data_IF_552600320743
#
_entry.id   IF_552600320743
#
_cell.length_a   1.000
_cell.length_b   1.000
_cell.length_c   1.000
_cell.angle_alpha   90.00
_cell.angle_beta   90.00
_cell.angle_gamma   90.00
#
_symmetry.space_group_name_H-M   'P 1'
#
loop_
_entity.id
_entity.type
_entity.pdbx_description
1 polymer ?
#
# COMPACT_ATOMS: atom_id res chain seq x y z
N UNK A 1 -42.31 31.47 -19.97
CA UNK A 1 -41.96 30.50 -20.11
C UNK A 1 -43.10 29.51 -19.35
N UNK A 2 -42.89 28.38 -19.58
CA UNK A 2 -44.73 27.21 -19.17
C UNK A 2 -43.84 26.20 -17.83
N UNK A 3 -44.72 26.32 -16.70
CA UNK A 3 -44.53 25.91 -15.59
C UNK A 3 -43.90 24.45 -15.67
N UNK A 4 -43.95 23.70 -16.81
CA UNK A 4 -43.38 22.49 -17.34
C UNK A 4 -42.15 22.77 -17.51
N UNK A 5 -41.90 23.31 -18.56
CA UNK A 5 -39.97 23.97 -18.87
C UNK A 5 -39.54 24.45 -17.77
N UNK A 6 -39.94 25.13 -16.46
CA UNK A 6 -39.27 25.55 -15.32
C UNK A 6 -38.72 24.47 -14.86
N UNK A 7 -40.20 22.99 -14.27
CA UNK A 7 -39.86 22.27 -13.52
C UNK A 7 -38.95 21.51 -14.33
N UNK A 8 -38.46 21.22 -15.79
CA UNK A 8 -37.87 20.30 -16.19
C UNK A 8 -36.39 21.35 -16.24
N UNK A 9 -36.09 22.57 -16.07
CA UNK A 9 -34.45 23.06 -15.87
C UNK A 9 -34.24 23.14 -14.82
N UNK A 10 -35.36 23.10 -13.46
CA UNK A 10 -34.48 22.87 -12.22
C UNK A 10 -34.51 21.74 -11.88
N UNK A 11 -34.58 20.35 -12.83
CA UNK A 11 -34.86 19.33 -12.14
C UNK A 11 -33.29 18.82 -12.80
N UNK A 12 -33.09 19.07 -14.20
CA UNK A 12 -31.86 18.99 -14.46
C UNK A 12 -30.54 19.95 -13.89
N UNK A 13 -30.96 20.62 -13.72
CA UNK A 13 -29.54 21.65 -13.03
C UNK A 13 -29.43 20.54 -11.39
N UNK A 14 -30.54 20.11 -10.85
CA UNK A 14 -30.36 20.11 -9.18
C UNK A 14 -29.65 18.45 -9.48
N UNK A 15 -29.84 17.98 -11.00
CA UNK A 15 -29.10 16.72 -11.00
C UNK A 15 -27.72 16.65 -11.43
N UNK A 16 -27.33 17.78 -12.07
CA UNK A 16 -26.19 17.92 -12.38
C UNK A 16 -25.09 18.20 -11.23
N UNK A 17 -25.92 19.12 -10.24
CA UNK A 17 -25.21 19.81 -9.15
C UNK A 17 -24.87 17.94 -8.14
N UNK A 18 -25.73 17.24 -8.33
CA UNK A 18 -25.61 15.87 -7.11
C UNK A 18 -24.38 15.05 -8.14
N UNK A 19 -24.54 15.15 -8.70
CA UNK A 19 -23.80 13.78 -10.26
C UNK A 19 -22.14 14.79 -9.86
N UNK A 20 -21.76 16.46 -9.93
CA UNK A 20 -20.61 16.68 -9.25
C UNK A 20 -20.01 16.32 -8.15
N UNK A 21 -20.95 16.60 -7.25
CA UNK A 21 -20.35 16.11 -6.03
C UNK A 21 -19.92 15.01 -5.58
N UNK A 22 -20.52 13.90 -6.00
CA UNK A 22 -19.51 12.49 -5.90
C UNK A 22 -18.36 12.52 -6.08
N UNK A 23 -17.96 13.49 -7.73
CA UNK A 23 -16.81 13.52 -8.08
C UNK A 23 -15.40 13.63 -6.81
N UNK A 24 -16.00 14.66 -5.96
CA UNK A 24 -14.71 15.02 -5.17
C UNK A 24 -14.96 14.61 -3.93
N UNK A 25 -15.84 13.37 -3.93
CA UNK A 25 -15.32 12.85 -2.65
C UNK A 25 -13.98 11.96 -2.55
N UNK A 26 -12.79 12.85 -2.46
CA UNK A 26 -11.83 11.74 -2.00
C UNK A 26 -11.74 10.93 -1.17
N UNK A 27 -10.75 10.02 -1.22
CA UNK A 27 -10.89 8.62 -0.09
C UNK A 27 -10.30 9.20 1.22
N UNK A 28 -11.23 8.74 2.44
CA UNK A 28 -10.42 9.54 3.72
C UNK A 28 -9.37 7.88 4.04
N UNK A 29 -7.99 8.60 3.78
CA UNK A 29 -7.15 7.72 4.09
C UNK A 29 -7.28 7.53 5.69
N UNK A 30 -6.68 6.06 6.26
CA UNK A 30 -6.48 5.59 7.39
C UNK A 30 -5.77 5.79 7.82
N UNK A 31 -5.09 6.46 9.19
CA UNK A 31 -3.87 6.34 9.82
C UNK A 31 -3.33 5.10 9.63
N UNK A 32 -3.87 3.96 10.12
CA UNK A 32 -3.48 2.50 9.93
C UNK A 32 -3.73 1.57 9.24
N UNK A 33 -2.79 0.42 8.70
CA UNK A 33 -4.20 -0.50 7.68
C UNK A 33 -3.38 -1.46 8.05
N UNK A 34 -4.44 -2.12 8.38
CA UNK A 34 -3.58 -3.93 8.62
C UNK A 34 -3.81 -4.63 7.05
N UNK A 35 -2.25 -5.00 6.43
CA UNK A 35 -1.86 -5.49 5.59
C UNK A 35 -2.58 -7.05 4.88
N UNK A 36 -3.72 -6.45 4.98
CA UNK A 36 -4.54 -7.59 4.46
C UNK A 36 -5.61 -7.65 2.63
N UNK A 37 -5.30 -8.85 2.30
CA UNK A 37 -5.91 -8.93 1.15
C UNK A 37 -7.21 -10.17 0.99
N UNK A 38 -8.43 -10.37 0.60
CA UNK A 38 -9.57 -11.22 0.62
C UNK A 38 -8.83 -12.27 -0.69
N UNK A 39 -7.56 -12.39 -1.32
CA UNK A 39 -7.56 -13.08 -2.74
C UNK A 39 -6.39 -14.31 -1.64
N UNK A 40 -6.14 -14.16 -0.17
CA UNK A 40 -5.25 -15.37 0.11
C UNK A 40 -6.38 -15.70 1.07
N UNK A 41 -6.45 -17.37 0.05
CA UNK A 41 -7.09 -18.49 1.06
C UNK A 41 -6.14 -18.75 2.08
N UNK A 42 -4.86 -19.33 2.39
CA UNK A 42 -3.92 -19.46 3.55
C UNK A 42 -3.05 -18.29 3.82
N UNK A 43 -2.80 -18.18 5.53
CA UNK A 43 -1.43 -17.13 5.89
C UNK A 43 -0.74 -17.94 6.99
N UNK A 44 0.43 -17.91 6.35
CA UNK A 44 1.48 -18.75 7.28
C UNK A 44 1.19 -17.68 9.20
N UNK A 45 1.50 -16.26 8.92
CA UNK A 45 1.21 -15.36 10.33
C UNK A 45 0.13 -14.67 10.02
N UNK A 46 0.16 -13.86 11.24
CA UNK A 46 -0.93 -12.90 11.41
C UNK A 46 -0.75 -11.69 10.17
N UNK A 47 -1.57 -10.80 10.01
CA UNK A 47 -0.89 -9.43 8.57
C UNK A 47 -0.20 -8.66 9.92
N UNK A 48 0.05 -7.88 9.31
CA UNK A 48 0.82 -6.59 9.45
C UNK A 48 0.11 -5.47 9.91
N UNK A 49 0.76 -4.63 10.26
CA UNK A 49 -0.15 -2.90 10.60
C UNK A 49 0.79 -2.13 10.21
N UNK A 50 0.61 -1.59 8.99
CA UNK A 50 1.11 -0.25 8.19
C UNK A 50 0.92 0.96 8.87
N UNK A 51 1.32 1.64 9.77
CA UNK A 51 0.88 2.85 10.72
C UNK A 51 1.08 4.28 9.74
N UNK A 52 0.58 4.42 8.57
CA UNK A 52 0.50 5.25 7.47
C UNK A 52 0.77 6.43 7.97
N UNK A 53 0.38 6.99 8.84
CA UNK A 53 0.61 8.40 8.98
C UNK A 53 1.81 8.62 9.68
N UNK A 54 1.88 7.70 10.73
CA UNK A 54 3.31 7.79 11.28
C UNK A 54 4.36 7.83 10.19
N UNK A 55 4.48 7.21 8.67
CA UNK A 55 5.65 7.12 7.93
C UNK A 55 5.33 8.30 7.56
N UNK A 56 4.09 9.07 7.07
CA UNK A 56 4.31 10.09 6.45
C UNK A 56 4.40 11.69 7.19
N UNK A 57 3.93 11.99 8.56
CA UNK A 57 4.15 12.91 9.52
C UNK A 57 5.69 13.18 10.22
N UNK A 58 5.54 11.80 10.55
CA UNK A 58 6.76 11.54 11.71
C UNK A 58 7.86 11.18 11.13
N UNK A 59 8.24 10.16 10.10
CA UNK A 59 9.08 9.61 10.01
C UNK A 59 9.73 10.09 8.07
N UNK A 60 8.55 11.39 8.07
CA UNK A 60 8.78 12.00 6.60
C UNK A 60 9.06 10.96 5.51
N UNK A 61 8.53 9.74 5.41
CA UNK A 61 8.27 9.30 4.15
C UNK A 61 7.80 9.71 3.32
N UNK A 62 8.66 10.19 1.65
CA UNK A 62 7.65 10.31 0.63
C UNK A 62 6.81 9.37 0.11
N UNK A 63 5.68 9.86 -0.20
CA UNK A 63 4.73 8.44 -1.04
C UNK A 63 5.25 7.49 -1.98
N UNK A 64 5.96 8.21 -3.15
CA UNK A 64 6.62 7.52 -3.70
C UNK A 64 7.79 6.77 -2.98
N UNK A 65 7.76 6.52 -1.97
CA UNK A 65 8.68 5.63 -1.51
C UNK A 65 7.96 4.36 -1.57
N UNK A 66 6.93 4.16 -1.39
CA UNK A 66 5.81 3.22 -1.08
C UNK A 66 4.89 2.86 -2.34
N UNK A 67 4.35 3.67 -3.07
CA UNK A 67 3.70 4.22 -4.36
C UNK A 67 4.19 4.65 -5.43
N UNK A 68 4.03 3.31 -6.12
CA UNK A 68 4.51 3.36 -8.16
C UNK A 68 3.32 2.95 -9.04
N UNK A 69 3.53 3.46 -9.75
CA UNK A 69 2.75 3.32 -10.89
C UNK A 69 2.74 1.61 -11.85
N UNK A 70 1.96 1.04 -12.65
CA UNK A 70 2.82 0.02 -13.16
C UNK A 70 4.16 -0.22 -13.32
N UNK A 71 4.80 0.81 -13.74
CA UNK A 71 6.38 0.22 -14.63
C UNK A 71 7.35 0.34 -13.55
N UNK A 72 6.92 0.71 -12.12
CA UNK A 72 7.58 0.81 -10.98
C UNK A 72 7.71 2.36 -10.82
N UNK A 73 7.64 3.24 -11.54
CA UNK A 73 8.06 4.85 -10.96
C UNK A 73 7.63 5.22 -9.96
N UNK A 74 8.01 5.99 -8.93
CA UNK A 74 7.89 6.51 -7.62
C UNK A 74 6.41 7.86 -8.00
N UNK A 75 5.21 7.32 -7.04
CA UNK A 75 4.58 8.60 -7.45
C UNK A 75 4.73 9.39 -6.01
N UNK A 76 5.50 10.11 -6.42
CA UNK A 76 5.81 11.31 -5.52
C UNK A 76 5.12 12.63 -5.40
N UNK A 77 4.35 12.64 -6.29
CA UNK A 77 3.35 13.99 -6.57
C UNK A 77 2.19 13.50 -6.08
N UNK A 78 1.76 12.70 -5.56
CA UNK A 78 0.20 12.30 -4.99
C UNK A 78 0.16 12.62 -3.66
N UNK A 79 -1.26 13.65 -3.35
CA UNK A 79 -1.86 14.03 -2.26
C UNK A 79 -2.31 12.99 -1.33
N UNK A 80 -2.90 13.24 -0.31
CA UNK A 80 -3.19 13.03 0.79
C UNK A 80 -4.68 12.32 0.24
N UNK A 81 -5.15 11.41 0.27
CA UNK A 81 -6.76 10.91 -0.23
C UNK A 81 -6.97 11.39 -1.57
N UNK A 82 -5.94 11.11 -2.45
CA UNK A 82 -5.57 10.71 -4.21
C UNK A 82 -5.97 9.06 -3.54
N UNK A 83 -7.07 8.52 -4.83
CA UNK A 83 -6.84 7.04 -5.13
C UNK A 83 -5.49 6.42 -5.36
N UNK A 84 -4.42 5.31 -5.04
CA UNK A 84 -3.86 4.46 -5.24
C UNK A 84 -4.08 3.16 -5.37
N UNK A 85 -3.33 2.32 -6.70
CA UNK A 85 -4.07 1.43 -6.71
C UNK A 85 -3.32 0.36 -5.36
N UNK A 86 -3.65 -0.61 -5.60
CA UNK A 86 -3.57 -1.60 -3.92
C UNK A 86 -2.35 -2.34 -4.72
N UNK A 87 -1.36 -3.07 -4.07
CA UNK A 87 -0.19 -3.58 -4.31
C UNK A 87 -0.46 -5.13 -4.98
N UNK A 88 -1.76 -5.68 -4.40
CA UNK A 88 -2.20 -6.89 -5.01
C UNK A 88 -2.86 -6.92 -6.94
N UNK A 89 -3.55 -5.54 -6.61
CA UNK A 89 -3.59 -5.70 -8.32
C UNK A 89 -2.54 -5.65 -9.62
N UNK A 90 -1.13 -5.18 -9.02
CA UNK A 90 -0.23 -5.68 -9.91
C UNK A 90 0.46 -6.83 -9.47
N UNK A 91 0.64 -6.79 -7.89
CA UNK A 91 1.22 -8.37 -7.45
C UNK A 91 0.53 -9.38 -7.41
N UNK A 92 -0.26 -9.97 -8.50
CA UNK A 92 -1.15 -10.68 -8.38
C UNK A 92 -1.42 -12.11 -7.49
N UNK A 93 -0.05 -12.69 -7.52
CA UNK A 93 0.33 -13.94 -6.69
C UNK A 93 -0.45 -13.96 -5.24
N UNK A 94 -0.86 -14.55 -4.62
CA UNK A 94 -1.35 -14.00 -3.26
C UNK A 94 -0.85 -14.80 -2.71
N UNK A 95 0.07 -15.31 -2.23
CA UNK A 95 1.51 -15.86 -1.18
C UNK A 95 2.74 -15.08 -1.56
N UNK A 96 3.72 -16.16 -0.77
CA UNK A 96 5.43 -16.35 -0.84
C UNK A 96 5.61 -17.04 -2.19
N UNK A 97 6.69 -16.43 -3.16
CA UNK A 97 6.99 -17.61 -3.75
C UNK A 97 7.66 -18.91 -3.35
N UNK A 98 7.61 -19.97 -4.28
CA UNK A 98 7.30 -20.97 -3.40
C UNK A 98 9.53 -21.02 -3.36
N UNK A 99 9.88 -21.96 -2.20
CA UNK A 99 10.89 -22.61 -2.26
C UNK A 99 12.06 -23.36 -3.23
N UNK A 100 13.28 -22.27 -3.17
CA UNK A 100 13.61 -22.77 -4.30
C UNK A 100 14.38 -24.53 -4.21
N UNK A 101 14.00 -25.10 -4.93
CA UNK A 101 14.74 -26.84 -5.22
C UNK A 101 15.91 -26.68 -5.75
N UNK A 102 16.58 -27.74 -5.25
CA UNK A 102 18.25 -27.86 -5.64
C UNK A 102 18.25 -27.59 -7.39
N UNK A 103 19.10 -27.23 -8.06
CA UNK A 103 19.13 -27.13 -9.47
C UNK A 103 18.15 -26.71 -10.00
N UNK A 104 16.84 -25.74 -9.54
CA UNK A 104 16.10 -24.39 -10.53
C UNK A 104 16.65 -23.24 -10.65
N UNK A 105 16.56 -23.04 -11.53
CA UNK A 105 16.90 -21.30 -11.49
C UNK A 105 16.52 -20.10 -10.46
N UNK A 106 17.32 -19.57 -10.35
CA UNK A 106 16.62 -18.08 -9.29
C UNK A 106 15.89 -17.47 -10.47
N UNK A 107 14.51 -17.31 -9.53
CA UNK A 107 13.66 -16.38 -10.24
C UNK A 107 13.84 -15.22 -10.71
N UNK A 108 13.56 -14.31 -11.46
CA UNK A 108 14.34 -13.19 -12.00
C UNK A 108 13.68 -12.01 -10.76
N UNK A 109 14.09 -10.72 -10.45
CA UNK A 109 13.30 -10.07 -9.73
C UNK A 109 11.66 -9.50 -9.98
N UNK A 110 11.74 -9.78 -11.89
CA UNK A 110 9.87 -9.20 -11.90
C UNK A 110 9.06 -10.32 -11.25
N UNK A 111 9.75 -11.68 -11.75
CA UNK A 111 9.03 -12.92 -10.93
C UNK A 111 8.49 -13.11 -9.88
N UNK A 112 9.37 -12.39 -8.99
CA UNK A 112 10.24 -12.48 -7.53
C UNK A 112 8.70 -11.64 -7.20
N UNK A 113 8.44 -10.61 -7.67
CA UNK A 113 7.78 -9.15 -7.46
C UNK A 113 6.28 -9.75 -7.38
N UNK A 114 5.87 -10.87 -8.81
CA UNK A 114 4.68 -10.95 -8.88
C UNK A 114 4.09 -11.76 -8.15
N UNK A 115 4.66 -12.46 -6.47
CA UNK A 115 4.32 -12.84 -5.66
C UNK A 115 3.82 -11.60 -4.47
N UNK A 116 2.50 -10.94 -3.95
CA UNK A 116 1.92 -10.06 -3.52
C UNK A 116 3.26 -9.86 -2.05
N UNK A 117 3.25 -11.05 -1.42
CA UNK A 117 4.04 -11.05 0.27
C UNK A 117 5.65 -10.50 -0.32
N UNK A 118 6.40 -11.49 -1.09
CA UNK A 118 7.69 -10.67 -1.43
C UNK A 118 7.64 -8.94 -1.99
N UNK A 119 6.79 -8.52 -2.77
CA UNK A 119 6.38 -7.01 -3.22
C UNK A 119 6.69 -5.95 -1.95
N UNK A 120 5.35 -6.90 -0.93
CA UNK A 120 5.21 -6.04 0.45
C UNK A 120 6.47 -6.18 1.61
N UNK A 121 7.51 -7.46 1.45
CA UNK A 121 8.53 -7.36 1.72
C UNK A 121 9.50 -7.06 1.40
N UNK A 122 9.81 -6.69 0.08
CA UNK A 122 10.47 -5.90 -0.55
C UNK A 122 10.53 -4.49 0.14
N UNK A 123 9.65 -4.43 0.05
CA UNK A 123 9.32 -2.48 0.04
C UNK A 123 9.36 -2.25 1.59
N UNK A 124 8.79 -3.18 2.94
CA UNK A 124 8.75 -2.72 4.30
C UNK A 124 10.60 -2.91 4.57
N UNK A 125 10.98 -4.01 3.96
CA UNK A 125 12.07 -4.66 5.40
C UNK A 125 13.17 -3.89 4.31
N UNK A 126 12.97 -3.75 2.76
CA UNK A 126 14.58 -3.15 2.77
C UNK A 126 14.57 -1.56 3.08
N UNK A 127 13.71 -0.63 3.17
CA UNK A 127 13.63 0.27 3.71
C UNK A 127 13.84 0.73 4.83
N UNK A 128 13.10 -0.30 5.73
CA UNK A 128 13.08 -0.78 7.24
C UNK A 128 15.17 -1.00 7.58
N UNK A 129 15.67 -1.56 6.61
CA UNK A 129 17.34 -2.17 7.17
C UNK A 129 17.93 -1.25 7.03
N UNK A 130 17.43 0.09 5.51
CA UNK A 130 18.58 1.04 5.25
C UNK A 130 18.46 2.21 6.29
N UNK A 131 17.47 2.47 6.71
CA UNK A 131 16.56 3.63 7.74
C UNK A 131 17.84 3.03 9.12
N UNK A 132 17.62 1.97 9.71
CA UNK A 132 18.53 1.20 10.76
C UNK A 132 19.42 1.32 10.51
N UNK A 133 20.39 1.06 9.39
CA UNK A 133 21.91 1.58 8.95
C UNK A 133 21.93 3.12 9.51
N UNK A 134 21.26 3.54 8.92
CA UNK A 134 21.24 5.22 8.64
C UNK A 134 21.40 5.99 10.41
N UNK A 135 20.70 5.47 11.16
CA UNK A 135 20.35 5.76 12.38
C UNK A 135 21.66 4.97 13.13
N UNK A 136 21.50 3.99 13.19
CA UNK A 136 23.05 3.13 13.22
C UNK A 136 24.47 4.51 13.11
N UNK A 137 24.59 4.60 11.85
CA UNK A 137 25.55 5.37 11.06
C UNK A 137 25.70 6.61 11.84
N UNK A 138 24.89 7.45 12.21
CA UNK A 138 24.46 8.73 12.72
C UNK A 138 24.60 8.94 14.23
N UNK A 139 23.98 8.34 14.71
CA UNK A 139 23.64 7.94 16.06
C UNK A 139 24.71 7.19 16.91
N UNK A 140 25.24 6.40 16.56
CA UNK A 140 25.47 4.86 17.54
C UNK A 140 24.95 4.35 17.19
N UNK A 141 23.41 4.56 17.70
CA UNK A 141 22.35 3.60 18.23
C UNK A 141 21.52 2.80 17.35
N UNK A 142 20.97 1.12 17.79
CA UNK A 142 20.23 0.79 16.75
C UNK A 142 18.95 0.83 16.69
N UNK A 143 19.29 1.36 15.61
CA UNK A 143 17.85 1.58 14.63
C UNK A 143 16.20 0.58 15.08
N UNK A 144 15.52 1.30 15.24
CA UNK A 144 14.07 0.41 15.89
C UNK A 144 12.95 0.09 14.43
N UNK A 145 13.31 0.14 13.33
CA UNK A 145 12.22 -0.07 12.27
C UNK A 145 12.24 -1.59 12.38
N UNK A 146 10.83 -2.01 12.23
CA UNK A 146 11.00 -3.48 12.53
C UNK A 146 11.33 -4.22 11.17
N UNK A 147 12.43 -4.87 11.07
CA UNK A 147 13.29 -6.12 10.22
C UNK A 147 13.09 -7.86 10.30
N UNK A 148 12.17 -7.92 11.65
CA UNK A 148 12.22 -10.01 11.49
C UNK A 148 10.28 -9.79 11.38
N UNK A 149 10.14 -11.08 11.41
CA UNK A 149 8.94 -11.77 11.18
C UNK A 149 7.92 -11.61 12.59
N UNK A 150 8.33 -11.56 13.88
CA UNK A 150 7.07 -11.50 14.69
C UNK A 150 7.36 -9.95 15.09
N UNK A 151 8.21 -8.88 14.77
CA UNK A 151 8.28 -7.51 14.88
C UNK A 151 6.76 -7.06 14.38
N UNK A 152 6.97 -7.18 12.42
CA UNK A 152 5.95 -7.21 11.68
C UNK A 152 4.61 -7.58 11.39
N UNK A 153 5.09 -8.93 12.25
CA UNK A 153 3.70 -10.16 12.51
C UNK A 153 3.22 -10.36 13.78
N UNK A 154 2.23 -9.20 14.82
CA UNK A 154 2.45 -9.42 15.81
C UNK A 154 1.36 -10.85 15.87
N UNK A 155 1.59 -11.47 17.08
CA UNK A 155 1.24 -12.96 17.25
C UNK A 155 1.71 -14.28 16.48
N UNK A 156 2.81 -13.82 15.81
CA UNK A 156 3.20 -14.74 15.03
C UNK A 156 2.58 -15.70 14.30
N UNK A 157 3.12 -16.95 14.02
CA UNK A 157 2.44 -17.83 13.28
C UNK A 157 1.03 -18.17 13.49
N UNK A 158 0.29 -18.13 12.56
CA UNK A 158 -1.33 -18.83 12.70
C UNK A 158 -1.54 -20.07 12.98
N UNK A 159 -1.82 -21.07 14.09
CA UNK A 159 -1.70 -22.49 14.07
C UNK A 159 -2.78 -22.87 13.57
#
# INVERSE_FOLDING_TARGET
MSKKTFIFVVTTVVMSFFAAAVLLAGTTVQDTFKMESKEYKTRKYNSATLTHKKHVEEYKANCGECHHDANGKPLNDIKTGENVQKCIECHKIPSRKPKKKKGEPKLTDEQRRAYHAEALHDNCKVCHKVFNKKVKKETGKKGKAPTSCNKCHPGGKIK
#
